data_IF_180505543272
#
_entry.id   IF_180505543272
#
_cell.length_a   1.000
_cell.length_b   1.000
_cell.length_c   1.000
_cell.angle_alpha   90.00
_cell.angle_beta   90.00
_cell.angle_gamma   90.00
#
_symmetry.space_group_name_H-M   'P 1'
#
loop_
_entity.id
_entity.type
_entity.pdbx_description
1 polymer ?
#
# COMPACT_ATOMS: atom_id res chain seq x y z
N UNK A 1 49.81 19.13 -2.31
CA UNK A 1 49.22 18.25 -1.81
C UNK A 1 49.16 17.42 -3.33
N UNK A 2 50.18 16.64 -3.43
CA UNK A 2 50.36 15.19 -4.20
C UNK A 2 49.24 14.41 -4.56
N UNK A 3 48.91 14.23 -6.24
CA UNK A 3 47.53 13.56 -6.93
C UNK A 3 47.66 12.37 -6.44
N UNK A 4 48.52 11.92 -6.22
CA UNK A 4 48.84 10.09 -5.73
C UNK A 4 48.33 10.19 -4.54
N UNK A 5 48.07 11.12 -3.30
CA UNK A 5 47.53 10.94 -2.31
C UNK A 5 46.49 10.90 -2.32
N UNK A 6 45.16 11.90 -2.97
CA UNK A 6 43.91 11.89 -3.35
C UNK A 6 43.40 10.77 -3.48
N UNK A 7 43.90 10.03 -4.69
CA UNK A 7 43.44 8.75 -5.08
C UNK A 7 43.63 8.03 -3.64
N UNK A 8 44.32 7.43 -3.29
CA UNK A 8 44.73 6.98 -1.93
C UNK A 8 43.27 6.92 -1.14
N UNK A 9 43.43 8.19 -0.73
CA UNK A 9 42.35 8.63 0.60
C UNK A 9 40.91 7.88 -0.36
N UNK A 10 40.87 8.30 -1.51
CA UNK A 10 38.93 7.80 -1.79
C UNK A 10 39.21 6.75 -2.58
N UNK A 11 39.71 5.52 -2.50
CA UNK A 11 39.58 4.12 -2.63
C UNK A 11 39.39 3.72 -1.21
N UNK A 12 40.56 3.89 -0.17
CA UNK A 12 40.14 3.97 1.47
C UNK A 12 38.58 4.09 1.83
N UNK A 13 38.29 5.51 1.46
CA UNK A 13 36.82 5.64 1.87
C UNK A 13 35.82 4.95 1.13
N UNK A 14 36.14 4.55 -0.18
CA UNK A 14 34.79 3.64 -0.61
C UNK A 14 34.93 2.25 0.04
N UNK A 15 35.85 1.85 0.23
CA UNK A 15 35.69 0.61 0.44
C UNK A 15 35.37 0.11 2.10
N UNK A 16 35.70 1.33 2.92
CA UNK A 16 35.14 1.42 4.41
C UNK A 16 33.34 1.22 4.12
N UNK A 17 32.59 2.77 3.05
CA UNK A 17 31.21 2.61 3.07
C UNK A 17 30.89 1.41 2.40
N UNK A 18 31.47 0.66 1.77
CA UNK A 18 30.84 -0.15 1.16
C UNK A 18 30.72 -1.88 2.11
N UNK A 19 32.10 -1.25 2.87
CA UNK A 19 32.07 -2.39 4.03
C UNK A 19 31.30 -2.20 5.04
N UNK A 20 30.71 -0.63 5.63
CA UNK A 20 29.97 -0.52 6.50
C UNK A 20 28.58 -0.98 6.16
N UNK A 21 28.26 -0.53 4.21
CA UNK A 21 26.84 -0.80 4.11
C UNK A 21 26.45 -1.87 4.31
N UNK A 22 27.59 -3.06 3.78
CA UNK A 22 27.32 -4.76 3.97
C UNK A 22 26.94 -4.95 5.25
N UNK A 23 27.92 -4.22 6.71
CA UNK A 23 27.86 -4.50 7.52
C UNK A 23 26.39 -4.27 8.46
N UNK A 24 25.84 -3.00 7.35
CA UNK A 24 24.39 -2.60 8.30
C UNK A 24 23.26 -3.22 7.59
N UNK A 25 23.63 -3.77 6.27
CA UNK A 25 22.49 -4.96 5.63
C UNK A 25 22.26 -5.61 6.41
N UNK A 26 23.44 -6.19 6.64
CA UNK A 26 23.21 -7.87 7.41
C UNK A 26 22.61 -7.19 8.82
N UNK A 27 22.90 -6.41 10.01
CA UNK A 27 22.13 -5.98 11.14
C UNK A 27 20.40 -5.84 10.72
N UNK A 28 20.23 -5.08 9.95
CA UNK A 28 18.95 -4.74 9.63
C UNK A 28 17.92 -5.55 9.07
N UNK A 29 18.52 -6.96 8.26
CA UNK A 29 17.89 -7.62 7.94
C UNK A 29 17.48 -8.75 9.18
N UNK A 30 18.06 -8.77 10.39
CA UNK A 30 17.77 -9.43 11.62
C UNK A 30 16.95 -8.24 12.11
N UNK A 31 17.30 -7.44 12.54
CA UNK A 31 15.92 -6.67 12.93
C UNK A 31 14.79 -6.52 12.43
N UNK A 32 14.59 -7.08 11.18
CA UNK A 32 13.19 -7.14 10.57
C UNK A 32 12.72 -8.21 10.36
N UNK A 33 13.38 -9.29 10.12
CA UNK A 33 12.68 -10.58 9.97
C UNK A 33 14.11 -11.40 9.87
N UNK A 34 13.98 -12.56 10.44
CA UNK A 34 15.07 -13.99 10.66
C UNK A 34 14.70 -15.18 10.62
N UNK A 35 13.50 -15.24 10.13
CA UNK A 35 12.93 -16.88 9.53
C UNK A 35 13.81 -17.50 8.59
N UNK A 36 13.48 -18.49 8.22
CA UNK A 36 14.20 -19.78 7.13
C UNK A 36 14.22 -18.78 6.08
N UNK A 37 14.99 -19.59 4.99
CA UNK A 37 14.88 -18.95 3.52
C UNK A 37 13.57 -20.10 2.73
N UNK A 38 12.44 -19.42 1.84
CA UNK A 38 11.10 -19.61 1.29
C UNK A 38 11.33 -19.27 -0.28
N UNK A 39 10.64 -19.88 -0.35
CA UNK A 39 10.32 -19.51 -2.68
C UNK A 39 10.39 -18.08 -2.89
N UNK A 40 9.96 -17.06 -1.70
CA UNK A 40 10.28 -15.74 -1.90
C UNK A 40 10.63 -14.58 -0.95
N UNK A 41 11.87 -15.50 0.34
CA UNK A 41 12.95 -15.33 1.25
C UNK A 41 14.30 -15.83 1.10
N UNK A 42 15.47 -14.59 0.66
CA UNK A 42 16.44 -15.12 0.07
C UNK A 42 17.63 -15.13 1.92
N UNK A 43 16.67 -15.11 3.06
CA UNK A 43 17.39 -15.44 4.42
C UNK A 43 17.73 -14.14 4.22
N UNK A 44 17.75 -12.70 3.54
CA UNK A 44 18.11 -11.23 3.86
C UNK A 44 16.62 -10.22 3.34
N UNK A 45 16.73 -10.65 2.11
CA UNK A 45 15.29 -9.78 1.38
C UNK A 45 13.68 -10.83 0.95
N UNK A 46 13.00 -10.17 1.16
CA UNK A 46 11.98 -11.08 0.26
C UNK A 46 11.50 -10.55 -1.18
N UNK A 47 11.65 -11.40 -2.10
CA UNK A 47 11.16 -10.85 -3.78
C UNK A 47 9.75 -11.63 -4.39
N UNK A 48 9.68 -11.50 -5.59
CA UNK A 48 8.18 -11.61 -5.96
C UNK A 48 9.35 -12.76 -6.94
N UNK A 49 8.27 -14.37 -6.82
CA UNK A 49 8.91 -15.58 -7.86
C UNK A 49 8.59 -14.99 -9.15
N UNK A 50 9.75 -15.25 -10.14
CA UNK A 50 9.29 -14.91 -11.55
C UNK A 50 9.02 -13.39 -11.96
N UNK A 51 8.45 -12.95 -11.00
CA UNK A 51 8.39 -11.23 -11.24
C UNK A 51 9.97 -10.30 -11.41
N UNK A 52 9.46 -9.20 -12.12
CA UNK A 52 10.69 -8.30 -12.07
C UNK A 52 11.26 -7.59 -10.78
N UNK A 53 12.69 -7.17 -10.77
CA UNK A 53 12.77 -6.37 -9.12
C UNK A 53 12.93 -5.41 -9.19
N UNK A 54 12.75 -4.57 -8.36
CA UNK A 54 12.50 -2.85 -8.31
C UNK A 54 13.33 -2.56 -8.93
N UNK A 55 12.77 -1.18 -9.22
CA UNK A 55 14.05 -0.25 -9.79
C UNK A 55 15.25 -0.08 -9.14
N UNK A 56 16.36 -0.09 -9.89
CA UNK A 56 17.52 0.30 -9.04
C UNK A 56 17.90 1.70 -9.27
N UNK A 57 19.06 2.24 -8.38
CA UNK A 57 19.56 3.23 -8.38
C UNK A 57 19.25 4.35 -9.42
N UNK A 58 20.52 3.40 -10.66
CA UNK A 58 20.92 4.26 -11.67
C UNK A 58 19.40 4.84 -12.70
N UNK A 59 18.23 3.66 -12.14
CA UNK A 59 17.27 4.17 -12.92
C UNK A 59 16.49 5.08 -12.14
N UNK A 60 16.23 4.97 -10.91
CA UNK A 60 16.07 6.50 -10.15
C UNK A 60 16.50 7.46 -10.52
N UNK A 61 18.24 7.54 -11.31
CA UNK A 61 18.72 8.97 -10.80
C UNK A 61 18.53 9.33 -12.64
N UNK A 62 18.21 8.39 -13.17
CA UNK A 62 17.63 8.89 -14.57
C UNK A 62 16.36 9.07 -14.74
N UNK A 63 15.35 8.67 -14.12
CA UNK A 63 13.69 9.10 -14.05
C UNK A 63 14.07 10.69 -13.30
N UNK A 64 14.73 10.93 -11.71
CA UNK A 64 15.05 12.17 -11.30
C UNK A 64 15.42 13.44 -12.50
N UNK A 65 16.57 12.82 -12.66
CA UNK A 65 16.97 14.02 -13.83
C UNK A 65 16.55 14.18 -15.30
N UNK A 66 15.81 13.28 -15.97
CA UNK A 66 15.23 13.40 -17.35
C UNK A 66 13.60 13.08 -17.40
N UNK A 67 13.28 12.56 -16.21
CA UNK A 67 11.39 12.89 -16.10
C UNK A 67 10.37 13.91 -16.31
N UNK A 68 10.17 13.95 -16.96
CA UNK A 68 9.09 15.29 -17.58
C UNK A 68 7.69 14.90 -16.14
N UNK A 69 8.06 15.46 -15.12
CA UNK A 69 7.11 15.77 -13.76
C UNK A 69 5.92 16.53 -13.81
N UNK A 70 4.84 16.14 -14.03
CA UNK A 70 3.62 17.14 -14.17
C UNK A 70 3.70 17.70 -13.04
N UNK A 71 3.04 19.06 -12.90
CA UNK A 71 3.06 20.04 -11.63
C UNK A 71 1.39 19.88 -11.09
N UNK A 72 1.24 19.45 -9.87
CA UNK A 72 0.21 19.18 -9.14
C UNK A 72 -0.28 20.17 -8.88
N UNK A 73 -1.62 20.77 -8.59
CA UNK A 73 -1.99 22.00 -8.10
C UNK A 73 -1.43 21.95 -6.03
N UNK A 74 -1.60 22.86 -5.37
CA UNK A 74 -1.12 22.62 -3.87
C UNK A 74 -2.11 22.32 -3.38
N UNK A 75 -3.59 22.78 -4.06
CA UNK A 75 -5.08 21.76 -3.31
C UNK A 75 -5.72 21.20 -4.34
N UNK A 76 -5.88 20.19 -4.57
CA UNK A 76 -6.90 19.67 -5.11
C UNK A 76 -8.08 18.90 -4.19
N UNK A 77 -8.87 19.66 -3.42
CA UNK A 77 -10.08 19.33 -2.56
C UNK A 77 -10.84 17.96 -3.46
N UNK A 78 -11.64 17.34 -2.28
CA UNK A 78 -12.65 16.86 -2.51
C UNK A 78 -13.78 17.05 -2.84
N UNK A 79 -14.76 16.48 -3.62
CA UNK A 79 -15.96 17.23 -3.79
C UNK A 79 -16.93 16.89 -2.83
N UNK A 80 -16.39 15.67 -1.62
CA UNK A 80 -17.41 15.01 -0.50
C UNK A 80 -16.68 15.87 0.41
N UNK A 81 -17.78 15.84 1.61
CA UNK A 81 -17.51 16.23 3.00
C UNK A 81 -16.65 15.31 3.86
N UNK A 82 -15.90 15.99 4.81
CA UNK A 82 -16.00 14.74 5.96
C UNK A 82 -16.67 13.82 6.67
N UNK A 83 -16.37 12.80 5.84
CA UNK A 83 -17.40 12.02 6.60
C UNK A 83 -17.36 11.86 7.88
N UNK A 84 -18.58 11.42 8.31
CA UNK A 84 -18.91 10.81 9.81
C UNK A 84 -19.25 9.48 9.96
N UNK A 85 -18.75 8.19 9.86
CA UNK A 85 -18.69 7.32 9.59
C UNK A 85 -19.82 6.84 10.89
N UNK A 86 -20.58 5.51 11.01
CA UNK A 86 -21.47 5.00 11.93
C UNK A 86 -20.59 4.31 13.06
N UNK A 87 -21.17 4.36 14.07
CA UNK A 87 -20.40 3.61 15.52
C UNK A 87 -19.93 1.95 14.61
N UNK A 88 -21.25 1.61 14.09
CA UNK A 88 -20.86 0.04 13.28
C UNK A 88 -21.64 -0.68 12.42
N UNK A 89 -21.40 -0.91 11.61
CA UNK A 89 -22.32 -1.62 10.51
C UNK A 89 -22.01 -3.18 10.67
N UNK A 90 -23.61 -4.19 10.68
CA UNK A 90 -22.98 -5.54 10.86
C UNK A 90 -23.78 -5.93 9.99
N UNK A 91 -24.17 -7.60 10.63
CA UNK A 91 -24.81 -8.22 9.37
C UNK A 91 -23.85 -8.60 8.35
N UNK A 92 -24.37 -8.75 6.93
CA UNK A 92 -24.04 -8.67 5.78
C UNK A 92 -23.51 -7.16 4.87
N UNK A 93 -24.14 -5.92 5.23
CA UNK A 93 -23.30 -5.00 4.81
C UNK A 93 -22.08 -4.75 4.76
N UNK A 94 -21.55 -4.26 4.03
CA UNK A 94 -20.33 -3.34 3.60
C UNK A 94 -20.28 -2.22 3.40
N UNK A 95 -19.71 -1.28 4.64
CA UNK A 95 -19.42 0.31 3.77
C UNK A 95 -18.09 0.42 3.78
N UNK A 96 -17.43 1.45 2.71
CA UNK A 96 -16.02 1.70 2.58
C UNK A 96 -16.30 3.09 2.05
N UNK A 97 -15.44 3.74 3.25
CA UNK A 97 -15.49 5.15 3.65
C UNK A 97 -13.73 5.65 2.98
N UNK A 98 -13.82 6.36 2.01
CA UNK A 98 -12.04 6.77 1.63
C UNK A 98 -11.59 7.71 2.57
N UNK A 99 -10.47 7.41 3.05
CA UNK A 99 -9.71 8.37 3.76
C UNK A 99 -8.48 9.16 2.92
N UNK A 100 -8.16 8.62 1.54
CA UNK A 100 -7.30 9.07 0.87
C UNK A 100 -5.59 8.34 0.97
N UNK A 101 -5.65 8.51 -0.93
CA UNK A 101 -4.33 7.86 -1.19
C UNK A 101 -4.21 6.36 -1.07
N UNK A 102 -4.09 5.36 -0.45
CA UNK A 102 -4.66 3.63 0.23
C UNK A 102 -5.15 3.59 1.38
N UNK A 103 -5.58 4.93 1.87
CA UNK A 103 -6.27 4.50 3.19
C UNK A 103 -7.63 4.34 2.82
N UNK A 104 -8.28 3.53 3.86
CA UNK A 104 -9.75 3.20 3.68
C UNK A 104 -10.44 3.09 5.07
N UNK A 105 -11.72 3.07 5.79
CA UNK A 105 -12.40 2.39 6.74
C UNK A 105 -13.23 1.71 6.16
N UNK A 106 -13.18 0.21 6.60
CA UNK A 106 -14.21 -0.73 5.94
C UNK A 106 -14.54 -0.88 7.28
N UNK A 107 -16.14 -0.64 6.95
CA UNK A 107 -17.10 -1.45 8.27
C UNK A 107 -18.16 -2.54 7.56
N UNK A 108 -17.79 -3.45 8.14
CA UNK A 108 -18.52 -4.95 8.01
C UNK A 108 -18.83 -5.88 9.36
N UNK A 109 -20.13 -6.74 9.48
CA UNK A 109 -19.97 -8.06 10.37
C UNK A 109 -19.76 -7.35 12.00
N UNK A 110 -19.91 -5.83 12.15
CA UNK A 110 -19.71 -5.37 13.06
C UNK A 110 -18.19 -4.46 13.51
N UNK A 111 -17.52 -4.72 12.92
CA UNK A 111 -16.28 -4.62 13.09
C UNK A 111 -15.81 -2.95 12.30
N UNK A 112 -15.03 -2.14 12.23
CA UNK A 112 -14.46 -1.24 11.87
C UNK A 112 -12.69 -1.65 11.32
N UNK A 113 -12.31 -1.43 10.56
CA UNK A 113 -11.39 -2.18 9.88
C UNK A 113 -10.64 -1.05 9.01
N UNK A 114 -9.66 -0.61 9.76
CA UNK A 114 -8.41 0.81 9.00
C UNK A 114 -7.68 0.29 8.19
N UNK A 115 -7.34 0.12 6.70
CA UNK A 115 -5.81 0.16 6.10
C UNK A 115 -5.15 0.48 5.30
N UNK A 116 -3.92 0.86 6.28
CA UNK A 116 -2.96 1.44 5.20
C UNK A 116 -3.12 3.24 5.77
N UNK A 117 -3.33 3.18 7.43
CA UNK A 117 -3.84 4.21 7.90
C UNK A 117 -2.58 5.78 7.81
N UNK A 118 -2.95 6.53 7.00
CA UNK A 118 -2.07 7.93 6.74
C UNK A 118 -2.96 9.08 7.13
N UNK A 119 -2.85 10.00 8.41
CA UNK A 119 -3.42 10.83 8.48
C UNK A 119 -1.97 12.18 8.27
N UNK A 120 -1.03 11.42 8.32
CA UNK A 120 0.14 12.91 7.82
C UNK A 120 0.80 13.87 6.78
N UNK A 121 0.85 14.89 7.29
CA UNK A 121 0.82 15.74 5.88
C UNK A 121 1.44 15.01 4.41
N UNK A 122 2.26 14.30 5.38
CA UNK A 122 3.98 13.93 4.07
C UNK A 122 4.21 12.49 4.89
N UNK A 123 4.39 11.89 3.18
CA UNK A 123 4.68 10.76 2.99
C UNK A 123 6.23 10.51 3.32
N UNK A 124 6.88 10.73 4.34
CA UNK A 124 8.00 10.93 4.09
C UNK A 124 8.59 10.61 5.66
N UNK A 125 9.92 10.11 5.84
CA UNK A 125 10.70 10.32 7.37
C UNK A 125 10.82 11.50 7.78
N UNK A 126 10.52 13.13 7.54
CA UNK A 126 10.45 14.22 7.71
C UNK A 126 9.27 15.00 7.50
N UNK A 127 8.94 15.58 8.75
CA UNK A 127 7.69 16.21 8.86
C UNK A 127 7.94 17.47 7.84
N UNK A 128 9.01 18.14 7.21
CA UNK A 128 9.26 19.38 6.77
C UNK A 128 9.71 19.22 5.47
N UNK A 129 10.06 17.94 5.10
CA UNK A 129 10.08 17.23 3.01
C UNK A 129 10.05 15.87 3.11
N UNK A 130 9.46 16.18 1.54
CA UNK A 130 9.18 14.88 1.16
C UNK A 130 7.71 15.18 0.73
N UNK A 131 6.84 14.66 -0.05
CA UNK A 131 5.65 14.59 -0.68
C UNK A 131 4.37 14.87 -0.02
N UNK A 132 4.17 15.87 -0.32
CA UNK A 132 2.87 16.14 0.32
C UNK A 132 1.54 16.42 0.05
N UNK A 133 0.61 15.55 1.02
CA UNK A 133 -0.89 15.30 0.51
C UNK A 133 -1.47 16.79 -0.13
N UNK A 134 -2.49 16.63 -0.96
CA UNK A 134 -3.14 18.02 -1.77
C UNK A 134 -4.72 17.91 -1.20
N UNK A 135 -4.77 17.19 -0.57
CA UNK A 135 -5.99 16.79 -0.18
C UNK A 135 -6.22 16.88 1.91
N UNK A 136 -7.00 17.32 2.49
CA UNK A 136 -6.87 16.23 3.68
C UNK A 136 -7.60 15.07 3.51
N UNK A 137 -7.40 14.35 5.01
CA UNK A 137 -8.09 12.70 4.87
C UNK A 137 -9.41 13.23 4.87
N UNK A 138 -10.42 12.38 4.13
CA UNK A 138 -11.51 12.37 4.05
C UNK A 138 -12.68 11.91 5.63
N UNK A 139 -11.81 11.42 6.49
CA UNK A 139 -12.54 11.16 7.82
C UNK A 139 -11.02 12.50 8.63
N UNK A 140 -11.75 12.93 9.65
CA UNK A 140 -11.17 13.52 10.72
C UNK A 140 -10.97 12.68 11.53
N UNK A 141 -9.67 12.43 12.19
CA UNK A 141 -9.00 11.75 12.98
C UNK A 141 -9.82 11.33 14.45
N UNK A 142 -10.89 12.49 14.65
CA UNK A 142 -11.70 12.53 15.85
C UNK A 142 -12.92 11.56 15.74
N UNK A 143 -13.29 12.03 14.42
CA UNK A 143 -14.74 11.29 14.12
C UNK A 143 -14.65 10.21 13.87
N UNK A 144 -13.54 9.47 14.22
CA UNK A 144 -13.33 8.62 14.01
C UNK A 144 -14.14 7.67 14.67
N UNK A 145 -14.85 6.24 14.71
CA UNK A 145 -15.68 5.31 15.31
C UNK A 145 -14.29 4.08 15.99
N UNK A 146 -15.08 3.45 16.76
CA UNK A 146 -13.85 2.67 17.60
C UNK A 146 -13.42 1.52 16.58
N UNK A 147 -11.97 1.76 16.41
CA UNK A 147 -11.12 0.75 15.88
C UNK A 147 -10.24 -0.36 16.18
N UNK A 148 -11.13 -1.69 15.40
CA UNK A 148 -11.11 -2.97 16.24
C UNK A 148 -9.57 -2.98 15.40
N UNK A 149 -9.75 -2.82 14.08
CA UNK A 149 -8.24 -3.85 13.53
C UNK A 149 -7.77 -2.36 12.66
N UNK A 150 -6.39 -2.65 11.94
CA UNK A 150 -5.55 -1.65 11.50
C UNK A 150 -4.65 -3.13 10.60
N UNK A 151 -5.05 -2.74 8.80
CA UNK A 151 -4.27 -3.51 8.39
C UNK A 151 -3.01 -2.89 7.99
N UNK A 152 -2.00 -3.50 7.77
CA UNK A 152 -0.76 -2.36 7.43
C UNK A 152 -0.13 -3.71 5.99
N UNK A 153 -0.18 -2.78 4.61
CA UNK A 153 0.09 -3.76 3.54
C UNK A 153 1.27 -3.88 3.57
N UNK A 154 2.51 -2.97 3.82
CA UNK A 154 3.79 -2.79 3.45
C UNK A 154 3.64 -1.40 4.00
N UNK A 155 5.39 -1.40 4.34
CA UNK A 155 6.06 -0.26 4.75
C UNK A 155 6.45 0.83 4.03
N UNK A 156 6.21 1.33 3.48
CA UNK A 156 6.19 2.42 2.41
C UNK A 156 5.07 3.64 3.49
N UNK A 157 6.12 4.75 3.67
CA UNK A 157 5.77 5.79 3.95
C UNK A 157 4.37 6.14 3.71
N UNK A 158 3.43 6.29 2.35
CA UNK A 158 2.60 6.48 2.09
C UNK A 158 1.24 5.11 2.60
N UNK A 159 1.47 3.91 3.30
CA UNK A 159 0.94 3.30 3.40
C UNK A 159 1.11 2.83 5.37
N UNK A 160 2.63 3.00 5.76
CA UNK A 160 2.80 2.94 6.90
C UNK A 160 3.03 4.40 7.79
N UNK A 161 2.20 5.12 8.17
CA UNK A 161 2.65 6.02 8.96
C UNK A 161 2.37 6.01 10.26
N UNK A 162 3.55 5.98 10.91
CA UNK A 162 3.97 5.92 12.11
C UNK A 162 3.19 6.59 13.30
N UNK A 163 3.17 8.18 12.57
CA UNK A 163 2.49 8.93 13.72
C UNK A 163 0.93 8.56 13.47
N UNK A 164 0.23 8.09 12.42
CA UNK A 164 -0.84 7.68 12.72
C UNK A 164 -1.33 6.44 13.57
N UNK A 165 -0.28 5.64 13.16
CA UNK A 165 -0.68 3.70 14.22
C UNK A 165 -0.35 4.52 15.66
N UNK A 166 0.86 5.19 15.96
CA UNK A 166 0.46 5.84 17.71
C UNK A 166 -0.85 6.51 17.96
N UNK A 167 -1.35 7.65 17.42
CA UNK A 167 -2.49 8.15 17.64
C UNK A 167 -3.69 6.95 18.18
N UNK A 168 -3.48 5.95 17.06
CA UNK A 168 -4.36 4.87 16.89
C UNK A 168 -4.56 3.91 18.18
N UNK A 169 -2.99 3.50 18.55
CA UNK A 169 -3.00 2.81 19.52
C UNK A 169 -3.34 3.37 20.63
N UNK A 170 -3.19 5.02 21.07
CA UNK A 170 -3.54 5.37 22.37
C UNK A 170 -5.37 6.07 21.92
N UNK A 171 -5.94 6.32 21.54
CA UNK A 171 -7.27 5.96 20.96
C UNK A 171 -8.42 5.08 20.90
N UNK A 172 -7.62 3.86 20.63
CA UNK A 172 -8.80 2.79 20.32
C UNK A 172 -7.91 1.63 20.51
N UNK A 173 -6.52 1.18 20.96
CA UNK A 173 -6.02 0.10 21.06
C UNK A 173 -6.33 -0.77 20.03
N UNK A 174 -6.25 -0.69 18.92
CA UNK A 174 -6.69 -1.88 17.71
C UNK A 174 -5.69 -3.23 18.12
N UNK A 175 -6.15 -4.39 17.20
CA UNK A 175 -4.94 -5.48 16.77
C UNK A 175 -4.69 -4.92 15.26
N UNK A 176 -3.28 -4.91 15.62
CA UNK A 176 -2.82 -4.79 14.06
C UNK A 176 -1.95 -5.75 13.20
N UNK A 177 -2.51 -5.88 12.00
CA UNK A 177 -2.26 -7.35 11.54
C UNK A 177 -1.11 -6.88 10.00
N UNK A 178 -0.30 -7.11 9.57
CA UNK A 178 0.53 -6.84 8.77
C UNK A 178 1.44 -8.15 8.65
N UNK A 179 2.18 -8.15 7.06
CA UNK A 179 3.16 -9.12 6.59
C UNK A 179 4.62 -9.43 7.93
N UNK A 180 5.00 -10.18 7.45
CA UNK A 180 6.69 -10.50 8.08
C UNK A 180 7.29 -9.35 7.81
N UNK A 181 8.20 -8.59 9.19
CA UNK A 181 8.74 -7.83 9.55
C UNK A 181 8.39 -6.40 9.53
N UNK A 182 7.20 -6.38 9.27
CA UNK A 182 6.59 -4.89 9.84
C UNK A 182 6.39 -4.73 11.17
N UNK A 183 6.24 -5.52 11.74
CA UNK A 183 6.06 -5.85 13.17
C UNK A 183 7.20 -4.92 13.88
N UNK A 184 8.26 -5.47 13.46
CA UNK A 184 9.48 -4.94 14.18
C UNK A 184 9.81 -3.25 14.05
N UNK A 185 9.61 -2.81 12.74
CA UNK A 185 8.81 -1.46 12.50
C UNK A 185 7.94 -0.55 13.00
N UNK A 186 6.91 -1.26 13.22
CA UNK A 186 6.04 -1.08 14.35
C UNK A 186 6.04 -0.57 15.93
N UNK A 187 6.66 -1.48 16.07
CA UNK A 187 7.56 -1.48 17.39
C UNK A 187 8.11 -0.41 18.01
N UNK A 188 8.76 -0.42 16.57
CA UNK A 188 9.45 1.24 17.27
C UNK A 188 9.05 2.36 18.02
N UNK A 189 7.81 2.94 17.61
CA UNK A 189 6.95 3.89 17.57
C UNK A 189 5.90 3.12 18.53
N UNK A 190 5.27 2.29 18.19
CA UNK A 190 4.39 1.34 19.54
C UNK A 190 4.64 0.33 19.80
N UNK A 191 5.31 0.10 20.82
CA UNK A 191 6.02 -1.17 21.76
C UNK A 191 4.94 -2.23 22.65
N UNK A 192 3.83 -1.33 22.66
CA UNK A 192 2.72 -2.11 23.36
C UNK A 192 1.62 -2.75 22.24
N UNK A 193 1.94 -2.37 20.86
CA UNK A 193 0.51 -2.75 20.14
C UNK A 193 0.45 -4.32 20.17
N UNK A 194 -0.61 -4.52 19.83
CA UNK A 194 -1.14 -6.18 19.81
C UNK A 194 -0.87 -6.29 18.17
N UNK A 195 0.17 -6.91 18.06
CA UNK A 195 0.68 -7.32 16.38
C UNK A 195 0.13 -8.44 16.31
N UNK A 196 -0.27 -9.31 14.87
CA UNK A 196 -0.50 -10.48 14.44
C UNK A 196 0.56 -10.41 13.26
N UNK A 197 1.37 -10.63 12.45
CA UNK A 197 2.38 -11.36 11.71
C UNK A 197 1.51 -12.40 10.55
N UNK A 198 1.71 -12.57 9.36
CA UNK A 198 1.65 -13.37 8.54
C UNK A 198 2.06 -13.17 7.04
N UNK A 199 2.86 -14.61 6.71
CA UNK A 199 3.24 -14.71 5.85
C UNK A 199 2.50 -14.88 4.50
N UNK A 200 2.55 -15.13 3.34
CA UNK A 200 1.70 -15.29 1.76
C UNK A 200 1.05 -16.73 2.66
N UNK A 201 -0.33 -16.69 2.22
CA UNK A 201 -1.17 -17.92 2.66
C UNK A 201 -1.81 -17.91 3.70
N UNK A 202 -0.72 -17.51 4.65
CA UNK A 202 -1.60 -17.61 5.95
C UNK A 202 -2.88 -17.22 6.14
N UNK A 203 -3.54 -17.25 7.12
CA UNK A 203 -4.83 -16.67 7.96
C UNK A 203 -4.39 -16.36 9.17
N UNK A 204 -5.36 -15.05 9.42
CA UNK A 204 -5.50 -14.76 10.31
C UNK A 204 -7.25 -14.65 10.69
N UNK A 205 -7.83 -15.55 11.96
CA UNK A 205 -8.85 -15.35 12.83
C UNK A 205 -9.26 -14.08 13.63
N UNK A 206 -10.47 -13.35 13.27
CA UNK A 206 -10.67 -12.42 13.83
C UNK A 206 -12.26 -12.58 14.40
N UNK A 207 -12.37 -12.49 15.78
CA UNK A 207 -13.55 -12.84 16.30
C UNK A 207 -13.90 -14.22 15.93
N UNK A 208 -15.55 -14.15 15.82
CA UNK A 208 -16.26 -15.77 15.21
C UNK A 208 -16.79 -15.30 13.81
N UNK A 209 -16.14 -14.13 12.84
CA UNK A 209 -17.01 -14.15 11.70
C UNK A 209 -16.21 -13.70 10.34
N UNK A 210 -14.82 -13.13 10.25
CA UNK A 210 -14.32 -12.50 10.13
C UNK A 210 -12.50 -13.15 9.86
N UNK A 211 -12.41 -13.59 8.67
CA UNK A 211 -10.30 -13.57 8.02
C UNK A 211 -9.85 -13.03 7.37
N UNK A 212 -8.84 -13.24 8.01
CA UNK A 212 -8.13 -11.73 7.01
C UNK A 212 -6.93 -12.80 6.21
N UNK A 213 -6.75 -13.14 5.27
CA UNK A 213 -5.81 -14.10 4.65
C UNK A 213 -4.90 -12.89 3.95
N UNK A 214 -3.38 -13.51 3.75
CA UNK A 214 -2.10 -13.15 3.29
C UNK A 214 -2.49 -13.30 1.90
N UNK A 215 -2.27 -12.39 1.13
CA UNK A 215 -2.27 -13.15 -0.47
C UNK A 215 -0.74 -12.29 -1.14
N UNK A 216 0.12 -13.19 -2.11
CA UNK A 216 0.91 -12.27 -2.96
C UNK A 216 0.45 -11.29 -3.51
N UNK A 217 1.27 -9.81 -3.48
CA UNK A 217 1.01 -8.80 -4.53
C UNK A 217 2.25 -8.51 -5.22
N UNK A 218 2.30 -7.95 -6.39
CA UNK A 218 3.51 -7.63 -6.95
C UNK A 218 4.50 -6.47 -6.43
N UNK A 219 4.86 -6.03 -5.60
CA UNK A 219 5.49 -4.72 -5.00
C UNK A 219 6.87 -5.22 -3.97
N UNK A 220 7.69 -4.00 -3.75
CA UNK A 220 8.35 -4.42 -2.47
C UNK A 220 8.05 -3.61 -1.14
N UNK A 221 9.27 -3.24 -0.43
CA UNK A 221 9.26 -2.72 0.71
C UNK A 221 10.71 -1.79 1.26
N UNK A 222 10.61 -0.91 1.65
CA UNK A 222 11.55 0.07 2.19
C UNK A 222 10.95 1.37 3.01
N UNK A 223 12.38 1.66 3.93
CA UNK A 223 11.49 2.79 5.16
C UNK A 223 12.92 3.71 4.67
N UNK A 224 13.93 2.84 4.29
CA UNK A 224 15.74 3.91 4.07
C UNK A 224 16.74 3.15 3.14
N UNK A 225 17.96 3.70 3.00
CA UNK A 225 18.37 3.51 1.63
C UNK A 225 18.89 2.06 2.10
N UNK A 226 19.32 1.23 2.75
CA UNK A 226 19.59 -0.15 2.65
C UNK A 226 18.67 -0.97 3.54
N UNK A 227 17.22 -1.14 3.65
CA UNK A 227 16.12 -1.86 3.99
C UNK A 227 15.77 -2.32 3.06
N UNK A 228 15.54 -2.16 1.45
CA UNK A 228 15.09 -2.54 0.50
C UNK A 228 14.61 -3.97 0.95
N UNK A 229 13.20 -4.41 0.87
CA UNK A 229 12.62 -5.95 0.75
C UNK A 229 13.31 -6.30 2.04
N UNK A 230 13.56 -5.90 2.92
CA UNK A 230 13.95 -6.88 4.01
C UNK A 230 12.39 -7.14 5.07
N UNK A 231 11.41 -5.90 4.69
CA UNK A 231 10.10 -6.75 5.49
C UNK A 231 9.20 -7.26 4.10
N UNK A 232 8.12 -8.17 4.46
CA UNK A 232 7.30 -8.80 3.42
C UNK A 232 6.01 -7.59 3.18
N UNK A 233 5.59 -7.61 1.91
CA UNK A 233 4.21 -7.26 1.34
C UNK A 233 3.53 -7.92 1.39
N UNK A 234 2.09 -7.62 1.41
CA UNK A 234 1.12 -8.42 1.16
C UNK A 234 -0.13 -7.72 0.51
N UNK A 235 -1.10 -8.25 -0.05
CA UNK A 235 -2.75 -8.26 -0.49
C UNK A 235 -3.22 -8.37 0.93
N UNK A 236 -4.35 -8.50 0.92
CA UNK A 236 -5.15 -8.81 1.93
C UNK A 236 -6.36 -9.52 1.29
N UNK A 237 -7.01 -10.71 1.60
CA UNK A 237 -8.52 -10.58 1.58
C UNK A 237 -9.45 -10.71 3.03
N UNK A 238 -10.56 -9.97 3.06
CA UNK A 238 -11.27 -9.97 4.14
C UNK A 238 -12.30 -10.86 3.99
N UNK A 239 -12.23 -11.97 4.46
CA UNK A 239 -13.77 -12.63 4.41
C UNK A 239 -14.26 -12.67 5.56
N UNK A 240 -15.75 -12.43 5.28
CA UNK A 240 -16.62 -12.22 6.30
C UNK A 240 -18.98 -12.33 5.98
N UNK A 241 -19.30 -12.46 6.80
CA UNK A 241 -21.00 -12.83 6.27
C UNK A 241 -21.28 -11.90 5.03
N UNK A 242 -20.96 -11.02 4.96
CA UNK A 242 -20.86 -9.84 4.01
C UNK A 242 -20.42 -10.43 2.46
N UNK A 243 -19.58 -11.23 2.36
CA UNK A 243 -18.91 -11.62 1.12
C UNK A 243 -17.06 -11.57 1.57
N UNK A 244 -16.79 -11.55 0.31
CA UNK A 244 -15.14 -11.08 0.18
C UNK A 244 -14.73 -10.07 -0.53
N UNK A 245 -13.86 -9.27 0.21
CA UNK A 245 -12.94 -8.13 -0.03
C UNK A 245 -11.80 -8.01 -0.48
N UNK A 246 -11.13 -8.07 -1.50
CA UNK A 246 -9.35 -7.86 -2.15
C UNK A 246 -9.16 -6.78 -2.11
N UNK A 247 -8.52 -6.48 -0.94
CA UNK A 247 -7.67 -5.06 -1.15
C UNK A 247 -6.42 -5.51 -1.61
N UNK A 248 -5.83 -5.40 -2.61
CA UNK A 248 -4.10 -5.56 -3.08
C UNK A 248 -3.19 -4.49 -3.07
N UNK A 249 -3.59 -3.61 -2.25
CA UNK A 249 -2.25 -2.48 -1.69
C UNK A 249 -1.68 -2.26 -3.06
N UNK A 250 -0.21 -1.93 -3.22
CA UNK A 250 0.57 -1.88 -4.12
C UNK A 250 1.45 -2.83 -5.12
N UNK A 251 0.66 -2.69 -6.43
CA UNK A 251 0.70 -3.64 -7.38
C UNK A 251 1.63 -3.77 -8.06
N UNK A 252 2.47 -3.92 -9.15
CA UNK A 252 2.41 -4.08 -10.78
C UNK A 252 1.52 -5.00 -11.05
N UNK A 253 0.89 -4.95 -12.07
CA UNK A 253 0.27 -6.31 -12.98
C UNK A 253 0.43 -7.63 -13.45
N UNK A 254 1.81 -7.67 -13.67
CA UNK A 254 2.30 -8.78 -13.84
C UNK A 254 1.63 -9.68 -14.41
N UNK A 255 1.29 -9.38 -15.51
CA UNK A 255 0.23 -10.44 -16.52
C UNK A 255 -0.48 -10.85 -15.75
N UNK A 256 -1.32 -10.02 -14.76
CA UNK A 256 -2.49 -11.01 -14.07
C UNK A 256 -2.20 -11.59 -13.24
N UNK A 257 -0.83 -12.14 -12.82
CA UNK A 257 -1.06 -13.56 -12.14
C UNK A 257 -1.36 -13.86 -10.87
N UNK A 258 -1.11 -12.35 -10.24
CA UNK A 258 -1.93 -12.36 -8.53
C UNK A 258 -3.53 -12.27 -8.29
N UNK A 259 -3.97 -11.62 -9.84
CA UNK A 259 -5.39 -11.66 -9.67
C UNK A 259 -5.94 -12.58 -10.39
N UNK A 260 -5.76 -13.73 -10.73
CA UNK A 260 -5.97 -15.18 -11.27
C UNK A 260 -6.04 -16.15 -10.33
N UNK A 261 -4.85 -15.96 -9.61
CA UNK A 261 -4.38 -16.72 -7.91
C UNK A 261 -5.79 -16.52 -6.79
N UNK A 262 -5.40 -15.19 -6.74
CA UNK A 262 -6.65 -14.65 -6.25
C UNK A 262 -8.23 -15.82 -6.31
N UNK A 263 -8.79 -15.03 -7.42
CA UNK A 263 -9.74 -15.64 -7.37
C UNK A 263 -9.83 -17.05 -7.69
N UNK A 264 -8.84 -18.16 -8.02
CA UNK A 264 -8.88 -19.35 -7.98
C UNK A 264 -8.81 -19.87 -6.72
N UNK A 265 -8.23 -19.64 -5.40
CA UNK A 265 -8.31 -19.53 -4.33
C UNK A 265 -9.52 -19.30 -3.41
N UNK A 266 -9.96 -18.38 -3.94
CA UNK A 266 -11.23 -17.45 -2.74
C UNK A 266 -12.20 -17.46 -3.87
N UNK A 267 -12.77 -17.87 -5.08
CA UNK A 267 -13.37 -17.05 -5.66
C UNK A 267 -13.78 -16.25 -6.36
N UNK A 268 -15.08 -15.25 -6.64
CA UNK A 268 -15.30 -14.22 -6.98
C UNK A 268 -15.13 -13.16 -5.63
N UNK A 269 -15.05 -11.96 -5.99
CA UNK A 269 -15.09 -10.73 -4.66
C UNK A 269 -16.42 -9.96 -4.84
N UNK A 270 -16.79 -9.62 -3.58
CA UNK A 270 -17.79 -8.52 -4.15
C UNK A 270 -16.81 -7.51 -4.22
N UNK A 271 -16.50 -7.05 -3.37
CA UNK A 271 -15.51 -5.60 -3.71
C UNK A 271 -14.42 -6.29 -3.75
N UNK A 272 -13.74 -4.99 -4.95
CA UNK A 272 -11.75 -4.85 -4.91
C UNK A 272 -11.67 -3.67 -4.42
N UNK A 273 -10.35 -3.57 -4.09
CA UNK A 273 -9.84 -2.10 -3.36
C UNK A 273 -8.40 -2.14 -4.51
N UNK A 274 -8.42 -1.47 -6.22
CA UNK A 274 -7.63 -1.71 -6.44
C UNK A 274 -6.39 -0.37 -6.58
N UNK A 275 -5.50 -0.54 -7.27
CA UNK A 275 -4.41 0.77 -7.42
C UNK A 275 -4.40 1.13 -8.60
N UNK A 276 -4.89 2.63 -9.35
CA UNK A 276 -4.80 3.05 -10.78
C UNK A 276 -4.19 4.23 -11.02
N UNK A 277 -3.07 4.45 -9.71
CA UNK A 277 -2.34 5.84 -9.77
C UNK A 277 -0.82 5.59 -9.82
N UNK A 278 0.00 6.27 -9.79
CA UNK A 278 1.41 6.28 -9.26
C UNK A 278 1.89 5.49 -10.81
N UNK A 279 1.49 5.62 -11.51
CA UNK A 279 2.26 4.79 -12.92
C UNK A 279 3.45 5.19 -13.65
N UNK A 280 3.57 6.70 -13.99
CA UNK A 280 4.42 6.70 -14.86
C UNK A 280 5.47 7.29 -13.85
N UNK A 281 7.23 7.44 -14.74
CA UNK A 281 7.14 6.97 -15.93
C UNK A 281 7.28 5.41 -16.37
N UNK A 282 5.80 4.67 -17.41
CA UNK A 282 6.16 3.77 -17.33
C UNK A 282 7.10 2.38 -17.24
N UNK A 283 7.97 2.88 -18.04
CA UNK A 283 9.70 2.24 -17.80
C UNK A 283 9.94 2.18 -16.81
N UNK A 284 9.94 3.11 -15.83
CA UNK A 284 10.42 2.77 -14.52
C UNK A 284 9.44 2.31 -13.59
N UNK A 285 8.17 2.48 -13.64
CA UNK A 285 7.21 2.23 -12.60
C UNK A 285 6.43 0.58 -13.32
N UNK A 286 6.22 0.20 -13.90
CA UNK A 286 5.31 -0.69 -14.37
C UNK A 286 5.81 -2.38 -13.98
N UNK A 287 6.63 -2.13 -13.43
CA UNK A 287 7.34 -3.16 -12.33
C UNK A 287 6.46 -3.38 -10.56
N UNK A 288 6.23 -2.13 -10.39
CA UNK A 288 5.48 -1.80 -9.23
C UNK A 288 4.08 -1.35 -9.23
N UNK A 289 3.63 -0.29 -10.15
CA UNK A 289 2.47 -0.14 -10.10
C UNK A 289 1.72 -0.40 -11.33
N UNK A 290 0.75 -1.08 -11.15
CA UNK A 290 -0.23 -1.15 -12.69
C UNK A 290 -0.95 0.19 -13.04
N UNK A 291 -1.24 0.77 -14.38
CA UNK A 291 -1.94 1.60 -14.76
C UNK A 291 -3.51 1.41 -14.41
N UNK A 292 -4.30 2.45 -15.03
CA UNK A 292 -5.68 2.46 -14.90
C UNK A 292 -6.35 1.24 -15.99
N UNK A 293 -5.97 1.11 -17.23
CA UNK A 293 -6.48 -0.09 -17.92
C UNK A 293 -5.69 -1.75 -17.02
N UNK A 294 -4.88 -1.84 -17.12
CA UNK A 294 -3.99 -2.87 -16.00
C UNK A 294 -4.64 -3.10 -15.28
N UNK A 295 -5.62 -2.10 -14.50
CA UNK A 295 -6.67 -2.25 -13.26
C UNK A 295 -7.78 -2.29 -12.87
N UNK A 296 -8.49 -2.13 -14.68
CA UNK A 296 -9.53 -2.73 -14.92
C UNK A 296 -9.86 -4.22 -15.18
N UNK A 297 -8.56 -4.33 -16.28
CA UNK A 297 -8.47 -5.93 -16.71
C UNK A 297 -7.96 -6.78 -15.00
N UNK A 298 -7.08 -5.99 -13.82
CA UNK A 298 -7.35 -6.91 -13.11
C UNK A 298 -8.57 -6.69 -12.39
N UNK A 299 -9.32 -5.72 -12.14
CA UNK A 299 -11.28 -6.11 -11.80
C UNK A 299 -11.65 -7.59 -12.56
N UNK A 300 -11.21 -7.58 -13.78
CA UNK A 300 -12.04 -8.41 -14.68
C UNK A 300 -11.75 -10.32 -14.22
N UNK A 301 -10.16 -10.06 -13.99
CA UNK A 301 -9.03 -11.66 -13.83
C UNK A 301 -9.42 -11.57 -12.21
N UNK A 302 -9.96 -11.27 -11.49
CA UNK A 302 -9.93 -11.40 -10.06
C UNK A 302 -11.34 -11.96 -9.47
N UNK A 303 -12.06 -11.28 -10.53
CA UNK A 303 -13.69 -11.49 -10.90
C UNK A 303 -14.78 -10.32 -9.63
N UNK A 304 -14.00 -9.46 -9.64
CA UNK A 304 -14.73 -8.33 -8.31
C UNK A 304 -15.69 -7.68 -9.09
N UNK A 305 -16.83 -7.54 -8.14
CA UNK A 305 -18.41 -7.05 -8.64
C UNK A 305 -17.90 -5.64 -8.91
N UNK A 306 -17.88 -5.38 -7.29
CA UNK A 306 -17.29 -3.56 -7.77
C UNK A 306 -15.85 -3.42 -6.90
N UNK A 307 -15.12 -2.21 -7.51
CA UNK A 307 -13.87 -1.83 -7.24
C UNK A 307 -13.82 -0.16 -6.78
N UNK A 308 -13.02 0.43 -5.58
CA UNK A 308 -13.01 1.55 -4.81
C UNK A 308 -11.46 1.34 -5.32
N UNK A 309 -11.29 2.35 -6.73
CA UNK A 309 -9.57 3.08 -7.08
C UNK A 309 -9.10 3.71 -6.34
N UNK A 310 -7.44 3.57 -5.83
CA UNK A 310 -7.38 4.32 -5.17
C UNK A 310 -5.61 4.12 -5.59
N UNK A 311 -4.85 5.21 -4.93
CA UNK A 311 -3.63 5.64 -5.27
C UNK A 311 -3.15 6.38 -6.14
N UNK A 312 -4.19 7.66 -5.98
CA UNK A 312 -4.07 8.58 -6.79
C UNK A 312 -4.79 9.94 -6.10
N UNK A 313 -4.58 11.07 -6.71
CA UNK A 313 -4.90 12.30 -6.24
C UNK A 313 -5.13 13.14 -5.17
N UNK A 314 -3.59 12.30 -4.37
CA UNK A 314 -3.52 12.54 -2.97
C UNK A 314 -2.12 13.29 -2.56
N UNK A 315 -1.37 12.47 -3.39
CA UNK A 315 -0.08 12.61 -2.47
C UNK A 315 0.56 12.39 -4.05
N UNK A 316 1.78 13.66 -4.37
CA UNK A 316 2.54 12.97 -6.06
C UNK A 316 3.50 12.53 -5.60
N UNK A 317 3.86 11.09 -6.16
CA UNK A 317 4.89 10.15 -6.09
C UNK A 317 5.73 9.94 -7.41
N UNK A 318 4.82 10.24 -8.68
CA UNK A 318 5.30 10.02 -9.87
C UNK A 318 5.20 10.74 -10.91
N UNK A 319 5.07 10.90 -12.33
CA UNK A 319 5.28 11.74 -13.39
C UNK A 319 4.19 12.50 -13.60
N UNK A 320 2.68 11.64 -13.91
CA UNK A 320 1.09 11.82 -14.51
C UNK A 320 0.87 13.19 -13.60
N UNK A 321 -0.08 13.89 -14.05
CA UNK A 321 -1.44 14.92 -13.45
C UNK A 321 -1.89 14.44 -12.95
N UNK A 322 -2.41 15.20 -11.82
CA UNK A 322 -3.76 14.83 -10.48
C UNK A 322 -4.47 14.42 -11.42
N UNK A 323 -5.23 14.54 -12.56
CA UNK A 323 -6.25 14.33 -13.14
C UNK A 323 -6.12 13.03 -13.87
N UNK A 324 -4.74 12.55 -14.73
CA UNK A 324 -4.83 11.97 -15.60
C UNK A 324 -4.84 10.46 -15.73
N UNK A 325 -4.71 9.81 -14.32
CA UNK A 325 -5.57 8.49 -13.84
C UNK A 325 -6.70 8.44 -13.94
N UNK A 326 -8.01 9.40 -13.79
CA UNK A 326 -9.59 9.27 -14.18
C UNK A 326 -9.37 9.23 -15.66
N UNK A 327 -9.12 10.58 -16.51
CA UNK A 327 -8.99 10.47 -17.62
C UNK A 327 -8.72 8.93 -18.70
N UNK A 328 -7.43 8.65 -18.18
CA UNK A 328 -7.03 6.65 -18.60
C UNK A 328 -8.61 5.56 -17.91
N UNK A 329 -8.66 5.97 -16.68
CA UNK A 329 -9.77 5.03 -16.74
C UNK A 329 -10.88 4.94 -16.99
N UNK A 330 -11.21 6.22 -17.73
CA UNK A 330 -12.42 6.31 -18.28
C UNK A 330 -12.38 5.67 -19.23
N UNK A 331 -11.14 6.16 -20.08
CA UNK A 331 -10.65 5.25 -21.60
C UNK A 331 -11.01 3.44 -21.36
N UNK A 332 -10.23 3.05 -20.47
CA UNK A 332 -10.69 1.90 -20.02
C UNK A 332 -11.57 0.73 -19.97
N UNK A 333 -12.37 1.95 -19.45
CA UNK A 333 -13.57 0.79 -19.29
C UNK A 333 -14.33 0.74 -20.06
N UNK A 334 -14.40 2.23 -20.94
CA UNK A 334 -14.81 2.19 -22.24
C UNK A 334 -14.73 1.09 -23.33
N UNK A 335 -13.11 1.11 -23.07
CA UNK A 335 -12.49 -0.09 -24.18
C UNK A 335 -12.75 -1.65 -23.69
N UNK A 336 -12.67 -1.85 -22.58
CA UNK A 336 -12.58 -3.18 -21.82
C UNK A 336 -14.35 -3.66 -21.57
N UNK A 337 -15.24 -2.42 -21.99
CA UNK A 337 -16.50 -3.05 -21.58
C UNK A 337 -16.79 -3.09 -20.11
N UNK A 338 -15.99 -2.44 -19.48
CA UNK A 338 -16.92 -2.54 -18.34
C UNK A 338 -17.46 -1.13 -17.65
N UNK A 339 -18.67 -1.56 -17.20
CA UNK A 339 -19.88 0.10 -16.79
C UNK A 339 -18.82 0.66 -15.67
N UNK A 340 -19.17 2.24 -16.16
CA UNK A 340 -18.40 2.63 -15.17
C UNK A 340 -18.96 2.61 -13.51
N UNK A 341 -20.37 2.55 -13.31
CA UNK A 341 -20.83 2.32 -11.92
C UNK A 341 -20.12 1.05 -11.17
N UNK A 342 -19.28 0.03 -11.78
CA UNK A 342 -18.19 -0.89 -11.35
C UNK A 342 -17.56 -0.61 -10.48
N UNK A 343 -16.55 0.32 -11.23
CA UNK A 343 -14.97 0.86 -11.13
C UNK A 343 -15.12 2.60 -10.47
N UNK A 344 -15.26 2.56 -9.08
CA UNK A 344 -15.20 3.88 -8.75
C UNK A 344 -13.91 4.43 -7.94
N UNK A 345 -13.69 5.52 -8.85
CA UNK A 345 -11.81 6.23 -8.76
C UNK A 345 -12.24 6.91 -7.46
N UNK A 346 -12.32 6.31 -5.87
CA UNK A 346 -12.40 7.01 -4.71
C UNK A 346 -11.71 8.18 -4.33
N UNK A 347 -12.63 9.40 -3.86
CA UNK A 347 -12.38 10.53 -3.34
C UNK A 347 -12.52 10.80 -1.50
N UNK A 348 -11.75 11.71 -1.18
CA UNK A 348 -11.60 11.70 0.17
C UNK A 348 -13.06 12.20 0.58
N UNK A 349 -13.39 11.29 1.72
CA UNK A 349 -14.87 11.33 2.53
C UNK A 349 -15.71 10.84 1.58
N UNK A 350 -15.47 10.08 0.66
CA UNK A 350 -16.72 9.47 -0.18
C UNK A 350 -16.94 8.02 0.62
N UNK A 351 -18.16 8.14 0.22
CA UNK A 351 -18.76 6.70 1.56
C UNK A 351 -19.30 5.76 0.55
N UNK A 352 -19.22 4.77 -0.09
CA UNK A 352 -19.85 3.91 -0.79
C UNK A 352 -20.15 2.55 -0.17
N UNK A 353 -22.06 2.48 -0.25
CA UNK A 353 -22.49 1.11 0.70
C UNK A 353 -22.30 0.08 -0.70
N UNK A 354 -21.31 -1.05 -0.24
CA UNK A 354 -21.44 -1.96 -1.34
C UNK A 354 -22.38 -2.64 -1.69
N UNK A 355 -22.92 -2.57 -2.98
CA UNK A 355 -24.23 -3.82 -3.38
C UNK A 355 -23.68 -5.27 -2.91
N UNK A 356 -25.32 -5.51 -2.12
CA UNK A 356 -25.14 -7.20 -2.03
C UNK A 356 -25.20 -7.75 -2.98
N UNK A 357 -24.65 -9.21 -3.16
CA UNK A 357 -24.31 -10.10 -4.40
C UNK A 357 -25.83 -10.63 -4.35
#
# INVERSE_FOLDING_TARGET
>A
MNRRNFFRFSTLGLLAVAGGALFARRSNASAYYSGPISDHFDGVRFFNPGGSPPGNFMGLLKWRFNGERATWPENYPSPFPFAKPEMRIGGKDIRVTFVGHASFLIQTAGMNILIDPVWSQRTSPFSFAGPKRVNPPGIRFEDLPPIDLVLVTHNHYDHLDMETLKRLHVAHKPLFITPLGNDAIIRTGVEAARIKVGDWGDVVEVGSSVKIHFEPCHHWSARGLNDRSMALWAAFVIEGPGGKIYHIGDTGFHEGLNYHAARKKHGEFRLANLPFGAYEPRWFMKGQHQNPAEAVEGMKLCGAAHVCGHHWGTVQLTDEAVDAPLAALKTALVEQGVEESRFRPMRPGEVFDVPSA
#
